data_IF_388816597702
#
_entry.id   IF_388816597702
#
_cell.length_a   1.000
_cell.length_b   1.000
_cell.length_c   1.000
_cell.angle_alpha   90.00
_cell.angle_beta   90.00
_cell.angle_gamma   90.00
#
_symmetry.space_group_name_H-M   'P 1'
#
loop_
_entity.id
_entity.type
_entity.pdbx_description
1 polymer ?
#
# COMPACT_ATOMS: atom_id res chain seq x y z
N UNK A 1 -28.70 4.25 19.64
CA UNK A 1 -27.30 4.58 18.61
C UNK A 1 -28.25 5.09 17.17
N UNK A 2 -27.55 6.20 16.94
CA UNK A 2 -28.28 6.77 15.47
C UNK A 2 -27.15 6.07 14.36
N UNK A 3 -28.25 5.91 13.69
CA UNK A 3 -27.27 5.14 12.12
C UNK A 3 -26.49 6.20 11.59
N UNK A 4 -26.50 7.62 11.81
CA UNK A 4 -25.47 8.39 11.71
C UNK A 4 -23.49 8.81 11.97
N UNK A 5 -23.80 8.26 12.71
CA UNK A 5 -22.45 7.26 13.32
C UNK A 5 -21.60 6.66 12.48
N UNK A 6 -22.31 5.48 12.02
CA UNK A 6 -21.73 4.62 10.78
C UNK A 6 -21.00 5.34 9.56
N UNK A 7 -22.05 6.39 8.90
CA UNK A 7 -22.28 6.60 8.28
C UNK A 7 -20.78 7.77 7.90
N UNK A 8 -20.46 8.69 9.22
CA UNK A 8 -19.68 9.28 9.29
C UNK A 8 -18.18 8.60 9.37
N UNK A 9 -18.11 7.65 10.10
CA UNK A 9 -17.02 6.46 9.76
C UNK A 9 -16.49 6.45 8.48
N UNK A 10 -17.42 5.82 8.17
CA UNK A 10 -17.42 5.18 6.67
C UNK A 10 -16.87 6.46 5.41
N UNK A 11 -17.72 7.30 5.48
CA UNK A 11 -17.34 9.34 4.74
C UNK A 11 -15.51 9.58 5.30
N UNK A 12 -15.26 9.05 6.27
CA UNK A 12 -13.87 9.56 6.83
C UNK A 12 -12.59 8.79 6.09
N UNK A 13 -13.25 7.71 5.92
CA UNK A 13 -12.35 6.38 5.64
C UNK A 13 -12.56 6.64 3.64
N UNK A 14 -13.25 7.14 3.52
CA UNK A 14 -13.27 7.35 1.49
C UNK A 14 -13.07 8.57 1.34
N UNK A 15 -11.82 9.43 2.51
CA UNK A 15 -10.78 10.52 2.18
C UNK A 15 -9.55 9.76 1.82
N UNK A 16 -9.76 9.33 0.86
CA UNK A 16 -8.60 8.88 0.37
C UNK A 16 -6.93 8.96 0.23
N UNK A 17 -6.17 8.68 0.89
CA UNK A 17 -4.84 9.09 0.73
C UNK A 17 -4.56 9.38 -1.02
N UNK A 18 -4.02 10.79 -0.92
CA UNK A 18 -3.31 10.85 -2.55
C UNK A 18 -2.60 9.65 -2.62
N UNK A 19 -2.34 9.27 -4.53
CA UNK A 19 -1.62 8.29 -5.08
C UNK A 19 -0.63 8.78 -4.75
N UNK A 20 0.29 7.67 -3.07
CA UNK A 20 1.97 8.48 -3.31
C UNK A 20 2.33 7.37 -4.31
N UNK A 21 3.51 8.44 -5.20
CA UNK A 21 4.28 7.81 -6.23
C UNK A 21 4.89 6.57 -5.67
N UNK A 22 4.98 5.42 -6.31
CA UNK A 22 5.56 4.25 -6.08
C UNK A 22 6.76 4.55 -6.05
N UNK A 23 7.91 4.07 -5.71
CA UNK A 23 9.28 4.02 -5.60
C UNK A 23 9.83 3.13 -6.99
N UNK A 24 10.81 3.95 -7.43
CA UNK A 24 11.71 3.16 -8.72
C UNK A 24 12.55 1.40 -8.30
N UNK A 25 13.04 2.12 -7.14
CA UNK A 25 13.83 1.46 -6.34
C UNK A 25 13.79 0.69 -5.33
N UNK A 26 13.40 -0.47 -4.75
CA UNK A 26 13.36 -1.17 -3.16
C UNK A 26 14.30 -0.16 -2.53
N UNK A 27 13.23 0.48 -1.42
CA UNK A 27 13.80 0.79 -0.12
C UNK A 27 15.43 -0.18 0.47
N UNK A 28 15.06 -1.30 0.88
CA UNK A 28 15.69 -2.70 1.16
C UNK A 28 16.90 -3.57 0.55
N UNK A 29 16.85 -3.48 -0.94
CA UNK A 29 17.89 -4.36 -1.55
C UNK A 29 18.08 -3.30 -2.19
N UNK A 30 17.74 -2.23 -2.84
CA UNK A 30 18.04 -1.01 -4.15
C UNK A 30 17.55 -1.76 -5.11
N UNK A 31 16.85 -2.76 -5.48
CA UNK A 31 16.21 -3.75 -6.73
C UNK A 31 15.08 -2.77 -7.22
N UNK A 32 14.95 -2.64 -8.87
CA UNK A 32 14.08 -2.04 -9.42
C UNK A 32 12.56 -2.95 -9.01
N UNK A 33 11.78 -2.08 -8.68
CA UNK A 33 10.21 -2.32 -8.34
C UNK A 33 9.46 -2.47 -9.58
N UNK A 34 9.22 -3.59 -9.62
CA UNK A 34 8.09 -3.86 -11.15
C UNK A 34 7.21 -3.33 -11.19
N UNK A 35 6.67 -2.86 -12.52
CA UNK A 35 5.85 -2.11 -12.71
C UNK A 35 4.31 -2.54 -12.41
N UNK A 36 4.15 -3.82 -12.34
CA UNK A 36 3.28 -4.79 -12.00
C UNK A 36 2.75 -4.16 -10.63
N UNK A 37 3.88 -4.30 -9.97
CA UNK A 37 3.18 -3.54 -7.92
C UNK A 37 3.35 -2.72 -8.27
N UNK A 38 3.82 -1.14 -9.09
CA UNK A 38 3.72 0.06 -9.53
C UNK A 38 2.38 0.47 -9.56
N UNK A 39 1.67 -0.19 -10.14
CA UNK A 39 0.22 -0.71 -10.82
C UNK A 39 -0.65 -0.77 -9.55
N UNK A 40 -0.82 -1.97 -9.34
CA UNK A 40 -1.74 -2.51 -8.36
C UNK A 40 -1.30 -2.11 -7.25
N UNK A 41 -0.37 -1.54 -6.49
CA UNK A 41 -0.42 -0.67 -5.42
C UNK A 41 0.30 0.62 -5.04
N UNK A 42 -0.56 1.65 -5.14
CA UNK A 42 0.26 3.11 -5.15
C UNK A 42 0.75 3.21 -3.87
N UNK A 43 2.09 3.77 -3.76
CA UNK A 43 2.53 3.38 -2.90
C UNK A 43 3.71 2.65 -2.55
N UNK A 44 3.99 1.87 -3.57
CA UNK A 44 4.87 0.66 -3.38
C UNK A 44 6.46 1.12 -3.44
N UNK A 45 6.96 0.75 -1.45
CA UNK A 45 8.47 1.00 -1.46
C UNK A 45 9.12 -0.24 -1.70
N UNK A 46 8.82 -1.47 -2.02
CA UNK A 46 9.40 -2.40 -1.77
C UNK A 46 9.43 -3.28 -2.75
N UNK A 47 10.50 -3.95 -3.60
CA UNK A 47 10.00 -5.55 -4.38
C UNK A 47 9.63 -6.23 -3.74
N UNK A 48 9.30 -6.93 -5.03
CA UNK A 48 8.12 -8.54 -4.77
C UNK A 48 9.27 -9.49 -4.24
N UNK A 49 10.51 -9.56 -4.04
CA UNK A 49 11.33 -10.58 -3.70
C UNK A 49 11.20 -10.19 -1.82
N UNK A 50 11.63 -8.64 -1.66
CA UNK A 50 11.40 -8.02 -0.01
C UNK A 50 10.07 -8.72 0.55
N UNK A 51 8.92 -7.94 -0.25
CA UNK A 51 7.53 -8.75 -0.07
C UNK A 51 7.29 -10.04 0.06
N UNK A 52 7.61 -10.71 -0.99
CA UNK A 52 7.28 -12.02 -0.22
C UNK A 52 8.25 -12.75 1.06
N UNK A 53 9.26 -12.50 1.10
CA UNK A 53 10.33 -12.15 2.79
C UNK A 53 9.19 -11.89 3.94
N UNK A 54 8.69 -11.00 3.69
CA UNK A 54 7.97 -9.95 4.46
C UNK A 54 6.88 -11.26 5.26
N UNK A 55 5.59 -11.18 3.99
CA UNK A 55 4.69 -12.42 3.80
C UNK A 55 4.70 -13.32 4.83
N UNK A 56 5.97 -14.05 4.28
CA UNK A 56 6.36 -15.47 4.75
C UNK A 56 6.65 -15.37 6.15
N UNK A 57 7.34 -14.14 6.19
CA UNK A 57 7.54 -14.26 8.15
C UNK A 57 6.16 -13.69 9.36
N UNK A 58 5.13 -13.39 8.33
CA UNK A 58 4.37 -12.96 9.01
C UNK A 58 3.24 -14.03 8.95
N UNK A 59 3.46 -15.25 8.39
CA UNK A 59 2.67 -16.38 8.46
C UNK A 59 3.15 -17.44 9.74
#
# INVERSE_FOLDING_TARGET
MPRSYLEALIEQSRLRPTPTPSLQHCRFCGKAIPEKRRQTLPGVTTCTDCQSILEKRRR
#
